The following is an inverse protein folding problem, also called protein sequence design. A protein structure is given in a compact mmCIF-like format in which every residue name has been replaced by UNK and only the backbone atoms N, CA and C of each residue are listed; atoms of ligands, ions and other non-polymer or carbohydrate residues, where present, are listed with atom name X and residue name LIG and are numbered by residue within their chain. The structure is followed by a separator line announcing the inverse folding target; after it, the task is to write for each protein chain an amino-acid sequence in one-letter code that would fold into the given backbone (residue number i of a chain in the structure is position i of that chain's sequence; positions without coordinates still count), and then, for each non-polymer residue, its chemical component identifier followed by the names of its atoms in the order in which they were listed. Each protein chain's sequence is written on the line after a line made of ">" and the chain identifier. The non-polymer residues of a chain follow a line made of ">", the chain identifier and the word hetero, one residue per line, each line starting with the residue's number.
data_IF_593375350320
#
_entry.id   IF_593375350320
#
_cell.length_a   1.000
_cell.length_b   1.000
_cell.length_c   1.000
_cell.angle_alpha   90.00
_cell.angle_beta   90.00
_cell.angle_gamma   90.00
#
_symmetry.space_group_name_H-M   'P 1'
#
loop_
_entity.id
_entity.type
_entity.pdbx_description
1 polymer ?
#
# COMPACT_ATOMS: atom_id res chain seq x y z
N UNK A 1 -4.69 1.78 -26.55
CA UNK A 1 -5.49 2.54 -25.49
C UNK A 1 -4.99 1.64 -24.61
N UNK A 2 -4.87 2.24 -23.33
CA UNK A 2 -4.11 1.63 -21.91
C UNK A 2 -4.66 0.89 -21.54
N UNK A 3 -4.19 0.08 -21.02
CA UNK A 3 -4.61 -0.98 -19.86
C UNK A 3 -5.48 -0.10 -19.00
N UNK A 4 -6.57 -0.37 -18.54
CA UNK A 4 -7.00 0.18 -16.85
C UNK A 4 -5.80 -0.29 -16.04
N UNK A 5 -5.83 1.53 -15.09
CA UNK A 5 -5.16 1.01 -14.34
C UNK A 5 -5.05 0.11 -13.41
N UNK A 6 -6.76 -0.36 -12.91
CA UNK A 6 -6.81 -1.10 -12.31
C UNK A 6 -6.67 -2.84 -12.46
N UNK A 7 -6.60 -2.77 -13.91
CA UNK A 7 -6.09 -4.31 -14.44
C UNK A 7 -4.79 -4.69 -14.23
N UNK A 8 -3.72 -3.77 -14.53
CA UNK A 8 -2.51 -3.76 -14.07
C UNK A 8 -2.15 -4.08 -12.49
N UNK A 9 -2.99 -2.82 -11.78
CA UNK A 9 -2.64 -3.50 -10.24
C UNK A 9 -3.15 -4.47 -9.98
N UNK A 10 -4.00 -5.15 -9.94
CA UNK A 10 -5.18 -6.57 -9.97
C UNK A 10 -4.11 -7.66 -10.29
N UNK A 11 -2.89 -7.56 -11.32
CA UNK A 11 -2.20 -8.35 -11.79
C UNK A 11 -1.06 -8.23 -10.44
N UNK A 12 0.00 -7.29 -10.44
CA UNK A 12 0.74 -7.14 -9.34
C UNK A 12 0.51 -7.81 -8.06
N UNK A 13 -0.99 -7.43 -7.49
CA UNK A 13 -1.68 -7.68 -6.41
C UNK A 13 -1.95 -9.39 -6.25
N UNK A 14 -2.15 -10.17 -7.44
CA UNK A 14 -2.43 -11.29 -7.81
C UNK A 14 -1.19 -12.18 -8.09
N UNK A 15 -0.01 -11.64 -8.23
CA UNK A 15 1.37 -11.84 -8.17
C UNK A 15 1.97 -11.64 -6.93
N UNK A 16 2.16 -10.75 -6.04
CA UNK A 16 2.14 -10.78 -4.91
C UNK A 16 1.58 -11.17 -4.05
N UNK A 17 0.55 -11.77 -4.20
CA UNK A 17 -0.28 -12.73 -2.89
C UNK A 17 0.52 -15.02 -3.79
N UNK A 18 1.18 -14.76 -4.29
CA UNK A 18 1.60 -15.95 -4.75
C UNK A 18 2.48 -16.01 -4.19
N UNK A 19 3.25 -14.93 -4.76
CA UNK A 19 4.87 -14.47 -4.39
C UNK A 19 5.11 -13.42 -3.67
N UNK A 20 5.50 -13.00 -2.26
CA UNK A 20 5.59 -12.11 -1.54
C UNK A 20 6.90 -11.00 -1.98
N UNK A 21 7.83 -11.61 -2.56
CA UNK A 21 9.16 -10.79 -3.02
C UNK A 21 8.57 -9.71 -4.62
N UNK A 22 7.44 -10.26 -4.66
CA UNK A 22 6.73 -9.05 -5.98
C UNK A 22 5.89 -8.32 -5.38
N UNK A 23 5.61 -8.16 -3.93
CA UNK A 23 5.36 -6.96 -3.43
C UNK A 23 5.88 -5.56 -3.42
N UNK A 24 7.59 -6.01 -3.85
CA UNK A 24 8.05 -5.11 -3.98
C UNK A 24 7.78 -3.63 -5.05
N UNK A 25 7.28 -4.63 -5.84
CA UNK A 25 6.58 -3.66 -7.19
C UNK A 25 4.85 -2.94 -6.42
N UNK A 26 4.54 -3.10 -5.92
CA UNK A 26 3.30 -2.53 -4.65
C UNK A 26 3.66 -1.52 -3.85
N UNK A 27 5.15 -1.67 -3.55
CA UNK A 27 5.65 -0.59 -2.63
C UNK A 27 6.07 0.20 -3.65
N UNK A 28 6.95 0.17 -4.77
CA UNK A 28 7.37 1.58 -5.46
C UNK A 28 5.90 2.14 -6.14
N UNK A 29 5.19 1.92 -6.60
CA UNK A 29 4.05 2.84 -6.58
C UNK A 29 3.30 3.42 -6.02
N UNK A 30 3.29 2.86 -4.61
CA UNK A 30 2.41 3.45 -3.35
C UNK A 30 3.19 4.06 -2.37
N UNK A 31 4.32 4.13 -2.42
CA UNK A 31 5.36 4.25 -1.71
C UNK A 31 5.36 6.05 -1.69
N UNK A 32 5.49 6.90 -2.64
CA UNK A 32 5.22 8.08 -1.93
C UNK A 32 3.58 8.50 -1.57
N UNK A 33 2.45 8.23 -2.05
CA UNK A 33 1.47 8.26 -1.78
C UNK A 33 1.25 7.96 -0.09
N UNK A 34 1.90 6.99 -0.05
CA UNK A 34 1.48 6.68 1.57
C UNK A 34 2.28 7.17 2.56
N UNK A 35 3.36 7.31 1.97
CA UNK A 35 4.40 8.54 2.92
C UNK A 35 3.64 9.96 2.68
N UNK A 36 3.42 10.68 1.37
CA UNK A 36 2.68 12.18 2.10
C UNK A 36 1.56 12.07 2.90
N UNK A 37 0.65 10.80 2.56
CA UNK A 37 -0.78 10.86 3.54
C UNK A 37 0.16 10.49 5.05
N UNK A 38 0.98 9.97 5.33
CA UNK A 38 1.35 9.89 6.63
C UNK A 38 2.04 11.48 7.59
N UNK A 39 2.95 11.82 6.56
CA UNK A 39 3.40 12.65 6.70
C UNK A 39 2.80 14.45 6.82
N UNK A 40 1.83 14.18 6.11
CA UNK A 40 0.32 15.25 6.63
C UNK A 40 -0.40 14.95 7.86
N UNK A 41 -0.21 14.00 8.83
CA UNK A 41 -0.56 13.81 9.72
C UNK A 41 0.57 13.67 10.84
N UNK A 42 1.84 12.87 11.00
CA UNK A 42 2.93 13.23 12.14
C UNK A 42 4.07 14.21 12.09
N UNK A 43 3.86 15.03 12.80
CA UNK A 43 5.23 16.48 13.24
C UNK A 43 6.15 16.03 12.70
N UNK A 44 6.85 15.09 12.52
CA UNK A 44 8.39 14.65 11.69
C UNK A 44 8.89 13.95 10.87
N UNK A 45 9.64 13.85 10.09
CA UNK A 45 10.53 12.69 9.51
C UNK A 45 10.59 11.70 9.57
N UNK A 46 11.16 11.33 10.91
CA UNK A 46 11.38 10.20 11.08
C UNK A 46 10.12 9.37 11.75
N UNK A 47 9.35 9.75 12.28
CA UNK A 47 8.06 9.27 12.32
C UNK A 47 7.35 8.73 11.62
N UNK A 48 7.35 9.77 10.30
CA UNK A 48 6.74 9.20 9.10
C UNK A 48 7.39 8.13 8.35
N UNK A 49 8.49 8.04 8.35
CA UNK A 49 9.15 6.95 7.64
C UNK A 49 8.76 5.42 8.70
N UNK A 50 8.80 5.70 9.68
CA UNK A 50 8.33 4.18 10.57
C UNK A 50 6.88 4.21 10.59
N UNK A 51 6.38 5.24 10.19
CA UNK A 51 4.69 4.62 10.06
C UNK A 51 4.65 3.78 8.87
N UNK A 52 5.51 4.52 7.99
CA UNK A 52 4.87 4.30 6.60
C UNK A 52 5.53 3.40 6.62
N UNK A 53 6.60 2.62 6.83
CA UNK A 53 7.29 1.09 6.80
C UNK A 53 6.51 0.11 7.28
N UNK A 54 6.03 0.76 8.66
CA UNK A 54 4.75 -0.34 9.86
C UNK A 54 3.38 -0.62 8.39
N UNK A 55 3.03 0.52 7.43
CA UNK A 55 1.89 0.19 7.01
C UNK A 55 2.07 -0.80 5.80
N UNK A 56 3.45 -0.76 5.31
CA UNK A 56 3.81 -1.44 4.09
C UNK A 56 3.97 -3.25 4.96
N UNK A 57 4.85 -3.20 5.98
CA UNK A 57 4.74 -4.23 6.36
C UNK A 57 3.46 -5.13 6.84
N UNK A 58 2.51 -4.67 7.36
CA UNK A 58 1.06 -4.75 7.47
C UNK A 58 0.02 -5.13 6.43
N UNK A 59 0.38 -4.36 5.19
CA UNK A 59 -0.30 -4.77 4.35
C UNK A 59 0.36 -5.92 3.33
N UNK A 60 2.09 -6.19 3.55
CA UNK A 60 2.23 -7.76 3.08
C UNK A 60 1.68 -8.37 4.02
N UNK A 61 1.71 -8.44 5.32
CA UNK A 61 1.00 -9.70 6.30
C UNK A 61 -0.15 -9.69 5.75
N UNK A 62 -1.08 -8.89 5.13
CA UNK A 62 -2.18 -8.98 4.92
C UNK A 62 -3.09 -9.23 3.69
N UNK A 63 -2.02 -9.17 3.03
CA UNK A 63 -2.18 -9.22 1.74
C UNK A 63 -2.69 -10.58 1.12
N UNK A 64 -1.99 -11.90 2.21
CA UNK A 64 -2.89 -13.15 1.52
C UNK A 64 -4.21 -12.98 1.51
N UNK A 65 -5.02 -12.55 2.19
CA UNK A 65 -6.52 -12.48 2.21
C UNK A 65 -6.75 -11.12 1.71
N UNK A 66 -6.20 -10.41 1.06
CA UNK A 66 -7.06 -8.65 0.36
C UNK A 66 -7.98 -9.63 -0.87
N UNK A 67 -8.84 -8.71 -0.73
CA UNK A 67 -10.06 -9.28 -2.30
C UNK A 67 -10.00 -7.96 -2.60
N UNK A 68 -10.28 -7.46 -4.04
CA UNK A 68 -10.63 -6.62 -4.41
C UNK A 68 -12.12 -6.51 -4.50
N UNK A 69 -12.69 -5.24 -3.67
CA UNK A 69 -13.42 -4.72 -3.72
C UNK A 69 -14.02 -3.53 -4.20
N UNK A 70 -13.66 -3.27 -5.12
CA UNK A 70 -13.95 -2.10 -6.27
C UNK A 70 -13.41 -0.68 -6.20
N UNK A 71 -12.53 -1.12 -5.61
CA UNK A 71 -11.26 0.38 -4.95
C UNK A 71 -10.43 -0.18 -5.40
N UNK A 72 -9.74 1.05 -5.68
CA UNK A 72 -7.96 1.47 -5.78
C UNK A 72 -7.24 0.39 -5.04
N UNK A 73 -5.79 -0.26 -4.53
CA UNK A 73 -5.54 -1.11 -3.70
C UNK A 73 -4.97 0.13 -2.57
N UNK A 74 -4.07 1.39 -3.73
CA UNK A 74 -3.83 2.48 -2.74
C UNK A 74 -5.15 2.99 -1.65
N UNK A 75 -6.30 2.85 -1.97
CA UNK A 75 -7.33 2.84 -0.53
C UNK A 75 -6.98 1.93 0.47
N UNK A 76 -6.91 0.43 -0.33
CA UNK A 76 -6.56 -0.38 1.29
C UNK A 76 -5.12 0.51 1.72
N UNK A 77 -3.89 0.33 1.42
CA UNK A 77 -3.23 0.97 1.97
C UNK A 77 -3.23 2.44 2.89
N UNK A 78 -4.07 3.16 2.52
CA UNK A 78 -4.50 4.44 3.21
C UNK A 78 -5.16 4.47 4.55
N UNK A 79 -6.14 2.76 4.58
CA UNK A 79 -6.68 2.80 5.47
C UNK A 79 -6.12 1.57 6.46
N UNK A 80 -4.98 1.56 6.04
CA UNK A 80 -4.20 0.36 6.92
C UNK A 80 -3.00 1.69 7.57
N UNK A 81 -3.07 2.83 6.86
CA UNK A 81 -2.15 4.19 7.56
C UNK A 81 -3.46 4.46 8.59
N UNK A 82 -4.33 5.29 8.34
CA UNK A 82 -5.48 5.85 8.75
C UNK A 82 -5.18 5.07 10.81
N UNK A 83 -5.23 3.55 10.81
CA UNK A 83 -4.95 2.90 11.88
C UNK A 83 -4.02 3.54 12.46
N UNK A 84 -2.76 3.78 12.50
CA UNK A 84 -1.75 4.15 12.57
C UNK A 84 -1.54 5.60 12.98
N UNK A 85 -2.78 6.64 12.89
CA UNK A 85 -2.29 8.05 12.87
C UNK A 85 -3.33 8.50 14.44
N UNK A 86 -3.25 7.99 15.18
CA UNK A 86 -4.38 8.37 16.55
C UNK A 86 -3.24 8.47 18.13
#
# INVERSE_FOLDING_TARGET
>A
MGVPNGARERLLVEAAQSDPARFANLYEINFELVYAYVAGRVGDHATAEDVTSDVFKKALEKLAWFTWRGVPFAAWLLRIAAQHGG
#
